data_IF_722148241582
#
_entry.id   IF_722148241582
#
_cell.length_a   1.000
_cell.length_b   1.000
_cell.length_c   1.000
_cell.angle_alpha   90.00
_cell.angle_beta   90.00
_cell.angle_gamma   90.00
#
_symmetry.space_group_name_H-M   'P 1'
#
loop_
_entity.id
_entity.type
_entity.pdbx_description
1 polymer ?
#
# COMPACT_ATOMS: atom_id res chain seq x y z
N UNK A 1 3.73 -21.64 4.42
CA UNK A 1 3.62 -22.48 3.24
C UNK A 1 3.46 -21.86 1.98
N UNK A 2 4.33 -21.84 0.51
CA UNK A 2 4.42 -20.56 -0.31
C UNK A 2 3.45 -20.29 -0.76
N UNK A 3 2.67 -19.33 -0.37
CA UNK A 3 1.67 -18.88 -1.93
C UNK A 3 2.72 -18.21 -3.03
N UNK A 4 2.84 -19.21 -3.68
CA UNK A 4 3.16 -18.76 -5.27
C UNK A 4 2.40 -17.89 -5.78
N UNK A 5 2.18 -16.32 -5.77
CA UNK A 5 0.86 -15.41 -6.27
C UNK A 5 1.85 -14.76 -7.52
N UNK A 6 1.08 -14.61 -8.73
CA UNK A 6 1.60 -14.23 -10.06
C UNK A 6 1.99 -12.66 -9.63
N UNK A 7 3.04 -12.57 -10.86
CA UNK A 7 3.38 -11.27 -10.53
C UNK A 7 2.99 -10.22 -11.63
N UNK A 8 3.12 -9.11 -11.82
CA UNK A 8 1.93 -8.14 -12.70
C UNK A 8 2.73 -8.63 -14.29
N UNK A 9 3.03 -9.69 -14.38
CA UNK A 9 3.81 -10.04 -15.67
C UNK A 9 2.81 -11.54 -16.19
N UNK A 10 2.57 -12.37 -15.37
CA UNK A 10 1.59 -13.47 -15.32
C UNK A 10 2.76 -14.42 -15.10
N UNK A 11 4.11 -14.18 -14.03
CA UNK A 11 4.52 -14.91 -14.01
C UNK A 11 5.21 -15.50 -12.65
N UNK A 12 5.56 -16.67 -12.81
CA UNK A 12 5.32 -16.74 -10.89
C UNK A 12 6.69 -16.17 -10.06
N UNK A 13 7.11 -15.34 -9.69
CA UNK A 13 8.13 -14.66 -8.71
C UNK A 13 7.73 -14.44 -7.34
N UNK A 14 9.03 -14.34 -6.82
CA UNK A 14 9.19 -14.48 -6.13
C UNK A 14 8.08 -12.98 -5.10
N UNK A 15 6.92 -12.94 -4.45
CA UNK A 15 6.53 -11.67 -4.07
C UNK A 15 7.43 -10.76 -2.89
N UNK A 16 7.76 -9.67 -3.02
CA UNK A 16 8.06 -8.91 -1.94
C UNK A 16 7.72 -8.79 -0.66
N UNK A 17 8.12 -9.24 -0.10
CA UNK A 17 7.58 -9.66 1.57
C UNK A 17 6.40 -8.87 2.32
N UNK A 18 6.82 -7.10 1.89
CA UNK A 18 5.54 -6.15 1.96
C UNK A 18 4.48 -6.29 1.47
N UNK A 19 4.19 -6.45 0.50
CA UNK A 19 2.98 -6.83 -0.75
C UNK A 19 1.72 -7.21 -0.11
N UNK A 20 1.91 -8.32 1.21
CA UNK A 20 0.93 -9.01 1.89
C UNK A 20 0.16 -7.80 2.45
N UNK A 21 0.45 -6.63 2.95
CA UNK A 21 -0.22 -5.41 3.28
C UNK A 21 -1.01 -4.76 2.52
N UNK A 22 -1.01 -5.07 1.14
CA UNK A 22 -1.57 -4.12 -0.09
C UNK A 22 -1.98 -5.00 -0.96
N UNK A 23 -3.34 -3.74 -1.63
CA UNK A 23 -3.81 -5.04 -2.35
C UNK A 23 -3.32 -5.53 -3.92
N UNK A 24 -3.66 -6.69 -4.32
CA UNK A 24 -3.09 -6.81 -5.35
C UNK A 24 -4.20 -7.37 -6.66
N UNK A 25 -5.42 -6.98 -6.06
CA UNK A 25 -6.78 -7.11 -7.16
C UNK A 25 -7.08 -5.57 -7.95
N UNK A 26 -5.84 -5.20 -8.00
CA UNK A 26 -6.58 -3.88 -9.03
C UNK A 26 -5.42 -3.63 -10.47
N UNK A 27 -5.38 -2.90 -11.51
CA UNK A 27 -4.72 -2.82 -12.42
C UNK A 27 -3.92 -1.81 -11.64
N UNK A 28 -2.49 -1.52 -11.81
CA UNK A 28 -1.65 -0.45 -11.40
C UNK A 28 -0.85 -1.29 -9.73
N UNK A 29 -0.86 -2.61 -9.54
CA UNK A 29 -0.52 -2.68 -8.17
C UNK A 29 1.00 -3.36 -8.54
N UNK A 30 1.70 -2.88 -7.17
CA UNK A 30 1.27 -2.32 -5.87
C UNK A 30 1.50 -0.74 -5.91
N UNK A 31 1.66 -0.31 -7.06
CA UNK A 31 1.21 1.16 -6.83
C UNK A 31 1.41 1.60 -8.15
N UNK A 32 1.22 2.69 -8.65
CA UNK A 32 1.47 3.63 -9.96
C UNK A 32 2.76 5.07 -9.91
N UNK A 33 3.51 4.93 -8.66
CA UNK A 33 4.40 6.00 -8.63
C UNK A 33 5.43 5.44 -9.74
N UNK A 34 6.17 6.85 -10.26
CA UNK A 34 7.35 7.05 -11.16
C UNK A 34 8.32 5.83 -10.57
N UNK A 35 9.20 5.10 -10.84
CA UNK A 35 10.83 4.78 -10.32
C UNK A 35 11.62 5.73 -10.39
N UNK A 36 11.88 5.08 -8.93
CA UNK A 36 12.86 6.69 -7.84
C UNK A 36 11.73 7.61 -7.31
N UNK A 37 10.44 7.34 -7.07
CA UNK A 37 9.44 7.96 -6.44
C UNK A 37 9.70 7.98 -5.32
N UNK A 38 9.98 8.84 -4.57
CA UNK A 38 9.90 8.74 -2.51
C UNK A 38 8.52 8.39 -1.75
N UNK A 39 7.38 8.14 -2.62
CA UNK A 39 6.24 7.69 -2.03
C UNK A 39 6.22 5.94 -2.05
N UNK A 40 6.75 5.96 -2.92
CA UNK A 40 6.93 4.29 -2.38
C UNK A 40 7.91 3.55 -1.61
N UNK A 41 8.78 4.43 -0.88
CA UNK A 41 9.77 4.25 0.22
C UNK A 41 9.03 4.73 1.09
N UNK A 42 8.71 5.79 1.68
CA UNK A 42 7.74 5.75 2.47
C UNK A 42 6.93 5.04 2.90
N UNK A 43 5.76 4.51 1.59
CA UNK A 43 5.08 3.08 2.05
C UNK A 43 5.51 2.33 2.34
N UNK A 44 6.89 2.10 1.86
CA UNK A 44 7.31 0.33 2.00
C UNK A 44 7.79 0.28 3.71
N UNK A 45 8.38 1.73 3.70
CA UNK A 45 8.97 1.80 5.89
C UNK A 45 7.61 1.80 6.54
N UNK A 46 6.55 2.29 6.34
CA UNK A 46 5.41 2.88 7.21
C UNK A 46 4.93 1.60 7.49
N UNK A 47 4.51 0.67 6.40
CA UNK A 47 3.91 -1.06 6.30
C UNK A 47 5.33 -2.01 7.38
N UNK A 48 6.30 -1.64 7.24
CA UNK A 48 7.14 -2.07 7.51
C UNK A 48 7.05 -2.22 9.60
N UNK A 49 6.87 -0.97 9.77
CA UNK A 49 6.91 -0.06 10.88
C UNK A 49 5.90 -0.55 11.83
N UNK A 50 4.29 -0.61 10.92
CA UNK A 50 3.45 -1.69 11.67
C UNK A 50 3.88 -2.84 12.03
N UNK A 51 4.21 -3.44 11.33
CA UNK A 51 4.53 -4.94 11.19
C UNK A 51 5.46 -5.02 12.37
N UNK A 52 6.56 -4.42 12.49
CA UNK A 52 7.72 -3.98 13.85
C UNK A 52 6.70 -3.79 14.83
N UNK A 53 6.07 -3.38 15.11
CA UNK A 53 4.98 -2.83 16.36
C UNK A 53 4.07 -3.59 16.70
N UNK A 54 3.79 -4.71 15.60
CA UNK A 54 2.68 -5.55 16.15
C UNK A 54 1.51 -5.25 16.10
N UNK A 55 1.00 -4.13 15.16
CA UNK A 55 -0.09 -2.99 15.63
C UNK A 55 -1.07 -4.06 15.18
N UNK A 56 -2.56 -4.07 14.81
CA UNK A 56 -3.55 -5.26 14.25
C UNK A 56 -4.08 -3.88 13.35
N UNK A 57 -3.57 -4.35 12.01
CA UNK A 57 -4.14 -3.62 10.76
C UNK A 57 -5.47 -3.43 10.61
N UNK A 58 -6.47 -4.38 11.29
CA UNK A 58 -7.82 -3.75 11.53
C UNK A 58 -8.43 -2.47 12.52
N UNK A 59 -6.95 -2.16 12.84
CA UNK A 59 -7.25 -0.81 14.00
C UNK A 59 -6.33 0.29 13.21
N UNK A 60 -5.43 -0.12 11.92
CA UNK A 60 -4.48 0.85 11.48
C UNK A 60 -5.82 1.71 10.26
N UNK A 61 -6.17 3.14 10.60
CA UNK A 61 -7.04 3.56 9.64
C UNK A 61 -5.78 4.25 8.72
N UNK A 62 -5.84 4.48 6.96
CA UNK A 62 -5.09 5.34 6.49
C UNK A 62 -6.23 6.28 6.05
N UNK A 63 -5.58 7.35 6.25
CA UNK A 63 -6.54 8.65 6.02
C UNK A 63 -5.32 9.42 4.57
N UNK A 64 -5.67 10.06 3.21
CA UNK A 64 -5.32 11.38 2.91
C UNK A 64 -5.98 11.59 1.89
N UNK A 65 -5.68 12.65 1.03
CA UNK A 65 -5.93 13.89 0.43
C UNK A 65 -6.27 13.55 -1.19
N UNK A 66 -5.96 14.22 -1.89
CA UNK A 66 -5.74 14.01 -3.31
C UNK A 66 -4.29 14.52 -3.40
N UNK A 67 -3.99 13.60 -4.49
CA UNK A 67 -2.42 13.60 -4.87
C UNK A 67 -1.76 12.52 -5.16
N UNK A 68 -0.56 12.17 -5.24
CA UNK A 68 0.28 10.57 -5.55
C UNK A 68 0.27 10.16 -4.48
N UNK A 69 0.23 10.87 -3.19
CA UNK A 69 0.43 10.61 -1.96
C UNK A 69 -0.76 10.10 -1.44
N UNK A 70 -1.81 11.10 -1.91
CA UNK A 70 -3.27 10.82 -1.66
C UNK A 70 -3.70 8.79 -2.11
N UNK A 71 -2.87 8.93 -2.81
CA UNK A 71 -3.65 7.45 -3.53
C UNK A 71 -2.79 6.40 -2.60
N UNK A 72 -2.06 6.55 -1.81
CA UNK A 72 -1.61 5.65 -0.72
C UNK A 72 -2.43 4.74 -0.45
N UNK A 73 -3.73 5.39 0.46
CA UNK A 73 -4.22 4.56 1.16
C UNK A 73 -5.14 3.86 0.13
N UNK A 74 -6.01 4.05 -0.87
CA UNK A 74 -6.09 3.24 -1.86
C UNK A 74 -5.79 2.13 -1.91
N UNK A 75 -4.09 1.66 -1.75
CA UNK A 75 -3.57 0.39 -2.37
C UNK A 75 -3.75 -0.23 -1.00
N UNK A 76 -3.99 0.17 0.47
CA UNK A 76 -4.19 -0.53 1.93
C UNK A 76 -4.81 -1.59 1.34
N UNK A 77 -5.25 -2.45 2.08
CA UNK A 77 -5.95 -4.37 1.93
C UNK A 77 -7.07 -3.47 2.84
N UNK A 78 -6.76 -2.73 4.33
CA UNK A 78 -7.87 -2.85 5.36
C UNK A 78 -8.62 -1.02 5.13
N UNK A 79 -9.74 -0.99 5.72
CA UNK A 79 -9.77 0.08 5.96
C UNK A 79 -8.93 1.52 5.43
N UNK A 80 -9.46 2.58 4.77
CA UNK A 80 -9.01 3.77 4.43
C UNK A 80 -9.90 5.06 4.11
N UNK A 81 -10.15 6.11 4.02
CA UNK A 81 -10.41 7.19 3.36
C UNK A 81 -9.56 7.53 2.72
N UNK A 82 -10.19 8.01 1.64
CA UNK A 82 -9.41 9.05 0.37
C UNK A 82 -10.39 10.27 0.56
N UNK A 83 -9.68 11.55 0.96
CA UNK A 83 -10.20 12.38 1.02
C UNK A 83 -10.41 13.53 0.18
N UNK A 84 -10.86 15.16 0.32
CA UNK A 84 -10.81 16.18 -0.61
C UNK A 84 -9.81 16.39 -0.37
N UNK A 85 -8.80 17.37 -1.42
CA UNK A 85 -7.93 17.95 -1.15
C UNK A 85 -7.86 19.20 0.02
N UNK A 86 -6.61 18.89 0.66
CA UNK A 86 -6.04 19.80 1.99
C UNK A 86 -7.29 19.25 3.06
N UNK A 87 -8.14 18.35 3.01
CA UNK A 87 -9.17 17.79 4.30
C UNK A 87 -8.85 16.47 5.21
N UNK A 88 -7.65 15.87 4.88
CA UNK A 88 -7.24 14.33 5.34
C UNK A 88 -7.30 14.57 6.83
N UNK A 89 -7.64 15.64 7.63
CA UNK A 89 -7.58 15.79 9.24
C UNK A 89 -8.65 16.62 9.61
N UNK A 90 -9.29 16.95 8.83
CA UNK A 90 -10.51 17.84 9.32
C UNK A 90 -11.77 17.49 9.02
#
# INVERSE_FOLDING_TARGET
>A
MNAKAKDLTGKEGPKHPVLKHFRDDSPGTPHLWCAGCGVGQVWHYTARAIEELGLNEDKVLWVGGSGCTGRMCTYWHKDFFHTLHGRALS
#
